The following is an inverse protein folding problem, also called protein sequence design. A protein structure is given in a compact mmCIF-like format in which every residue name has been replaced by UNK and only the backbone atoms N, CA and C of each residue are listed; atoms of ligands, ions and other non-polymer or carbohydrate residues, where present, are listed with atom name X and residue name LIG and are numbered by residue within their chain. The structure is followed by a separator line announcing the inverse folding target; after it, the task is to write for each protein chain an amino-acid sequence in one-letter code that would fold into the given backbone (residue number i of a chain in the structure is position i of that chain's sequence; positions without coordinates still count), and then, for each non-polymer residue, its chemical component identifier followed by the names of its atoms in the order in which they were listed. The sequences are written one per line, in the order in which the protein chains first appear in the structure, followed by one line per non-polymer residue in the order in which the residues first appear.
data_IF_445416132471
#
_entry.id   IF_445416132471
#
_cell.length_a   1.000
_cell.length_b   1.000
_cell.length_c   1.000
_cell.angle_alpha   90.00
_cell.angle_beta   90.00
_cell.angle_gamma   90.00
#
_symmetry.space_group_name_H-M   'P 1'
#
loop_
_entity.id
_entity.type
_entity.pdbx_description
1 polymer ?
#
# COMPACT_ATOMS: atom_id res chain seq x y z
N UNK A 1 -29.68 -7.12 -7.46
CA UNK A 1 -29.17 -8.06 -8.07
C UNK A 1 -27.31 -8.49 -7.43
N UNK A 2 -27.79 -9.21 -6.70
CA UNK A 2 -26.28 -9.33 -5.75
C UNK A 2 -25.53 -10.63 -6.48
N UNK A 3 -24.03 -10.14 -7.17
CA UNK A 3 -23.21 -10.97 -7.36
C UNK A 3 -22.47 -11.83 -6.37
N UNK A 4 -23.00 -13.00 -6.05
CA UNK A 4 -22.48 -13.29 -4.85
C UNK A 4 -20.93 -14.47 -5.70
N UNK A 5 -19.66 -13.89 -5.32
CA UNK A 5 -18.47 -14.39 -5.57
C UNK A 5 -18.20 -15.50 -4.57
N UNK A 6 -18.31 -16.90 -5.03
CA UNK A 6 -18.11 -17.88 -4.46
C UNK A 6 -16.65 -18.92 -4.87
N UNK A 7 -15.64 -18.96 -3.92
CA UNK A 7 -14.35 -19.61 -3.99
C UNK A 7 -14.79 -21.29 -3.80
N UNK A 8 -13.85 -21.69 -4.39
CA UNK A 8 -13.96 -23.23 -4.42
C UNK A 8 -12.76 -23.63 -4.30
N UNK A 9 -12.47 -23.98 -3.03
CA UNK A 9 -11.04 -24.40 -2.94
C UNK A 9 -11.17 -26.22 -2.84
N UNK A 10 -10.15 -26.81 -3.95
CA UNK A 10 -9.70 -27.96 -4.97
C UNK A 10 -8.82 -28.20 -3.54
N UNK A 11 -9.06 -29.80 -2.30
CA UNK A 11 -8.22 -30.02 -1.38
C UNK A 11 -8.18 -31.29 -2.40
N UNK A 12 -6.50 -31.83 -2.15
CA UNK A 12 -5.84 -32.69 -2.62
C UNK A 12 -4.68 -33.46 -1.39
N UNK A 13 -5.33 -34.84 -0.94
CA UNK A 13 -4.66 -35.19 -0.03
C UNK A 13 -2.84 -35.41 -0.04
N UNK A 14 -2.67 -34.96 0.42
CA UNK A 14 -1.27 -35.22 1.71
C UNK A 14 -0.04 -36.01 0.93
N UNK A 15 1.02 -35.60 0.93
CA UNK A 15 2.51 -35.83 1.31
C UNK A 15 3.47 -34.87 2.18
N UNK A 16 4.35 -35.49 3.19
CA UNK A 16 5.18 -35.13 3.95
C UNK A 16 6.22 -33.78 3.98
N UNK A 17 6.45 -33.44 4.75
CA UNK A 17 7.70 -32.15 5.45
C UNK A 17 7.02 -31.19 5.08
N UNK A 18 7.78 -30.20 6.18
CA UNK A 18 7.41 -29.16 6.94
C UNK A 18 6.01 -28.14 6.16
N UNK A 19 5.55 -28.48 7.72
CA UNK A 19 3.95 -27.75 7.98
C UNK A 19 4.64 -26.19 8.48
N UNK A 20 4.78 -25.70 7.31
CA UNK A 20 4.80 -23.68 7.24
C UNK A 20 2.98 -23.89 7.82
N UNK A 21 2.91 -23.32 9.01
CA UNK A 21 1.54 -23.02 9.29
C UNK A 21 0.88 -22.62 8.20
N UNK A 22 -0.08 -22.79 7.35
CA UNK A 22 -0.70 -22.25 5.97
C UNK A 22 -1.81 -21.24 6.47
N UNK A 23 -1.39 -20.19 6.97
CA UNK A 23 -2.23 -18.81 7.61
C UNK A 23 -2.69 -18.79 5.77
N UNK A 24 -4.00 -19.02 5.92
CA UNK A 24 -4.81 -18.12 4.80
C UNK A 24 -3.95 -17.05 4.34
N UNK A 25 -4.00 -16.33 3.19
CA UNK A 25 -3.50 -15.41 3.06
C UNK A 25 -4.69 -13.96 3.25
N UNK A 26 -4.68 -13.07 4.27
CA UNK A 26 -5.43 -12.30 3.89
C UNK A 26 -5.63 -10.62 3.66
N UNK A 27 -6.55 -11.01 2.64
CA UNK A 27 -6.49 -9.93 2.01
C UNK A 27 -7.51 -8.49 2.65
N UNK A 28 -7.07 -7.37 2.67
CA UNK A 28 -7.92 -6.54 3.25
C UNK A 28 -8.00 -5.22 2.34
N UNK A 29 -9.17 -5.40 1.42
CA UNK A 29 -9.53 -4.29 0.84
C UNK A 29 -9.46 -2.77 2.06
N UNK A 30 -8.52 -1.59 1.72
CA UNK A 30 -8.67 -0.35 2.62
C UNK A 30 -10.04 -0.32 2.45
N UNK A 31 -11.27 -0.07 3.52
CA UNK A 31 -12.28 0.23 3.06
C UNK A 31 -12.49 1.76 2.85
N UNK A 32 -13.20 2.04 2.12
CA UNK A 32 -13.06 3.86 1.80
C UNK A 32 -13.69 4.75 3.02
N UNK A 33 -13.80 4.26 3.99
CA UNK A 33 -13.70 5.34 5.30
C UNK A 33 -12.55 5.73 5.67
N UNK A 34 -11.59 5.17 5.31
CA UNK A 34 -10.09 5.68 5.40
C UNK A 34 -9.71 6.68 4.10
N UNK A 35 -10.18 8.22 3.93
CA UNK A 35 -10.12 8.83 2.88
C UNK A 35 -8.35 8.37 2.25
N UNK A 36 -7.98 7.89 1.61
CA UNK A 36 -6.92 7.61 0.89
C UNK A 36 -6.94 8.39 0.17
N UNK A 37 -5.88 9.64 0.26
CA UNK A 37 -5.93 10.77 -0.59
C UNK A 37 -5.89 10.37 -2.63
N UNK A 38 -7.17 10.99 -2.93
CA UNK A 38 -7.84 11.13 -4.07
C UNK A 38 -6.58 11.49 -5.48
N UNK A 39 -6.06 10.84 -6.20
CA UNK A 39 -5.53 11.33 -7.27
C UNK A 39 -6.08 12.12 -8.11
N UNK A 40 -5.95 13.42 -8.56
CA UNK A 40 -6.61 13.82 -10.13
C UNK A 40 -5.85 14.40 -11.37
N UNK A 41 -4.03 14.56 -10.77
CA UNK A 41 -3.82 14.38 -12.12
C UNK A 41 -2.53 13.27 -12.55
N UNK A 42 -2.85 12.69 -13.39
CA UNK A 42 -2.20 10.99 -13.66
C UNK A 42 -0.93 10.80 -13.67
N UNK A 43 0.22 12.29 -13.61
CA UNK A 43 1.73 12.39 -13.69
C UNK A 43 1.98 11.91 -12.05
N UNK A 44 0.82 11.93 -11.30
CA UNK A 44 1.18 12.07 -9.92
C UNK A 44 1.22 10.36 -9.51
N UNK A 45 0.78 9.72 -10.11
CA UNK A 45 0.65 7.89 -9.75
C UNK A 45 2.00 7.51 -9.16
N UNK A 46 3.30 7.95 -9.67
CA UNK A 46 4.25 7.02 -8.99
C UNK A 46 4.38 7.61 -7.58
N UNK A 47 4.53 8.90 -7.53
CA UNK A 47 4.76 9.31 -6.00
C UNK A 47 3.49 9.11 -4.88
N UNK A 48 2.49 8.81 -5.40
CA UNK A 48 1.11 8.19 -4.93
C UNK A 48 1.51 7.07 -3.86
N UNK A 49 2.22 6.18 -5.26
CA UNK A 49 1.97 4.79 -4.91
C UNK A 49 3.31 4.64 -3.52
N UNK A 50 4.31 5.56 -4.12
CA UNK A 50 5.45 5.25 -3.21
C UNK A 50 5.71 6.48 -1.74
N UNK A 51 4.20 6.65 -1.36
CA UNK A 51 4.25 7.84 -0.31
C UNK A 51 2.90 7.08 0.23
N UNK A 52 2.18 6.37 -0.44
CA UNK A 52 1.26 5.22 -0.05
C UNK A 52 2.28 4.13 0.90
N UNK A 53 3.94 3.40 -0.29
CA UNK A 53 4.10 2.47 0.80
C UNK A 53 4.91 2.55 2.30
N UNK A 54 5.47 4.14 1.57
CA UNK A 54 6.19 4.28 2.92
C UNK A 54 4.84 5.10 4.50
N UNK A 55 3.67 5.02 3.87
CA UNK A 55 2.76 5.14 5.33
C UNK A 55 2.20 3.90 6.08
N UNK A 56 2.17 3.18 5.13
CA UNK A 56 1.97 1.31 5.20
C UNK A 56 2.80 0.90 6.30
N UNK A 57 4.78 1.21 5.86
CA UNK A 57 5.63 0.82 6.42
C UNK A 57 5.32 1.59 7.41
N UNK A 58 5.09 3.08 7.74
CA UNK A 58 5.27 3.47 9.20
C UNK A 58 4.08 2.96 9.86
N UNK A 59 3.22 2.35 9.02
CA UNK A 59 1.99 1.91 10.29
C UNK A 59 1.13 3.34 10.78
N UNK A 60 1.27 4.28 10.28
CA UNK A 60 0.15 5.29 10.06
C UNK A 60 -0.93 5.05 10.15
N UNK A 61 -1.98 5.66 10.90
CA UNK A 61 -3.48 5.50 11.32
C UNK A 61 -4.55 6.40 10.54
N UNK A 62 -4.01 7.30 10.21
CA UNK A 62 -4.13 8.71 9.32
C UNK A 62 -3.46 9.09 8.37
N UNK A 63 -4.41 9.93 7.06
CA UNK A 63 -3.35 10.43 5.98
C UNK A 63 -3.39 11.34 6.13
N UNK A 64 -1.78 12.17 5.86
CA UNK A 64 -1.33 13.60 6.75
C UNK A 64 -0.70 14.26 5.13
N UNK A 65 -1.18 13.78 3.95
CA UNK A 65 -1.08 14.56 2.83
C UNK A 65 -2.21 14.32 1.70
N UNK A 66 -1.83 15.21 0.76
CA UNK A 66 -3.09 15.47 -0.44
C UNK A 66 -2.20 15.21 -1.77
N UNK A 67 -2.83 15.52 -2.61
CA UNK A 67 -2.26 15.80 -3.85
C UNK A 67 -1.39 16.86 -4.29
N UNK A 68 -2.19 18.17 -3.99
CA UNK A 68 -0.71 19.57 -3.22
C UNK A 68 0.18 18.94 -3.08
N UNK A 69 0.29 17.68 -2.49
CA UNK A 69 1.91 17.71 -1.65
C UNK A 69 2.86 17.53 -2.54
N UNK A 70 2.09 16.33 -3.54
CA UNK A 70 3.65 15.89 -4.66
C UNK A 70 4.12 16.40 -5.21
N UNK A 71 4.13 17.92 -4.99
CA UNK A 71 5.25 18.61 -5.90
C UNK A 71 6.90 18.44 -4.94
N UNK A 72 6.02 19.03 -3.46
CA UNK A 72 7.46 18.81 -2.24
C UNK A 72 7.49 16.79 -1.62
N UNK A 73 7.04 16.39 -2.10
CA UNK A 73 6.91 14.99 -1.77
C UNK A 73 8.21 14.14 -3.13
N UNK A 74 8.01 14.49 -4.46
CA UNK A 74 8.92 14.30 -5.60
C UNK A 74 9.83 15.29 -5.18
N UNK A 75 10.65 16.16 -4.55
CA UNK A 75 12.01 16.97 -4.07
C UNK A 75 12.39 16.02 -3.43
N UNK A 76 11.62 15.98 -1.77
CA UNK A 76 11.87 15.05 -1.02
C UNK A 76 12.66 13.80 -2.01
N UNK A 77 11.47 12.63 -2.32
CA UNK A 77 11.83 11.64 -2.99
C UNK A 77 13.73 11.76 -3.97
N UNK A 78 13.39 13.10 -4.85
CA UNK A 78 14.56 12.94 -5.60
C UNK A 78 16.07 13.26 -4.92
N UNK A 79 15.63 13.89 -3.27
CA UNK A 79 17.08 14.06 -2.68
C UNK A 79 17.42 12.82 -2.00
N UNK A 80 16.34 11.68 -1.23
CA UNK A 80 16.62 10.54 -0.98
C UNK A 80 17.52 10.03 -2.00
N UNK A 81 17.45 9.81 -3.24
CA UNK A 81 17.79 9.37 -4.04
C UNK A 81 19.66 9.65 -4.57
N UNK A 82 19.43 11.10 -4.44
CA UNK A 82 20.61 11.75 -5.19
C UNK A 82 21.34 11.32 -3.60
N UNK A 83 21.07 11.54 -2.20
CA UNK A 83 21.93 11.24 -1.08
C UNK A 83 22.06 9.74 -0.95
N UNK A 84 21.48 8.74 -1.79
CA UNK A 84 21.11 7.26 -1.25
C UNK A 84 20.89 7.40 0.32
N UNK A 85 20.46 8.24 0.79
CA UNK A 85 19.74 7.86 2.23
C UNK A 85 18.01 8.74 2.51
N UNK A 86 17.46 7.88 3.15
CA UNK A 86 15.90 8.09 3.49
C UNK A 86 15.81 9.23 4.48
N UNK A 87 14.84 10.13 4.37
CA UNK A 87 15.02 11.02 5.30
C UNK A 87 13.54 10.73 5.88
N UNK A 88 14.06 10.80 7.18
CA UNK A 88 12.87 10.88 7.85
C UNK A 88 12.02 12.43 8.19
N UNK A 89 11.59 12.90 7.41
CA UNK A 89 11.08 14.40 7.57
C UNK A 89 9.78 14.55 7.61
N UNK A 90 8.86 14.74 8.65
CA UNK A 90 7.70 14.52 8.96
C UNK A 90 7.23 16.41 8.63
N UNK A 91 7.03 16.06 7.01
CA UNK A 91 6.15 17.64 6.27
C UNK A 91 4.86 17.35 6.91
#
# INVERSE_FOLDING_TARGET
MLHQVGFHANRRKEDTTYKLAKKPFRMSIMDGSRRVPQQHQGDNCGAYILRLVEYLLANKKEFDWTEKDMGTIREKMAMEVYCNSLHNTVL
#
